data_IF_344530310037
#
_entry.id   IF_344530310037
#
_cell.length_a   1.000
_cell.length_b   1.000
_cell.length_c   1.000
_cell.angle_alpha   90.00
_cell.angle_beta   90.00
_cell.angle_gamma   90.00
#
_symmetry.space_group_name_H-M   'P 1'
#
loop_
_entity.id
_entity.type
_entity.pdbx_description
1 polymer ?
#
# COMPACT_ATOMS: atom_id res chain seq x y z
N UNK A 1 7.21 -11.02 33.06
CA UNK A 1 7.65 -9.98 32.73
C UNK A 1 7.12 -9.42 31.00
N UNK A 2 6.19 -10.72 30.55
CA UNK A 2 5.62 -10.73 29.40
C UNK A 2 4.51 -10.28 29.45
N UNK A 3 3.67 -10.21 30.36
CA UNK A 3 2.49 -9.45 30.42
C UNK A 3 2.14 -7.91 30.14
N UNK A 4 3.00 -7.58 30.71
CA UNK A 4 2.71 -6.17 30.34
C UNK A 4 3.09 -5.27 29.12
N UNK A 5 3.64 -5.77 28.00
CA UNK A 5 3.29 -4.98 26.48
C UNK A 5 2.19 -5.58 25.77
N UNK A 6 1.61 -6.51 25.89
CA UNK A 6 -0.04 -6.78 25.57
C UNK A 6 -0.90 -5.73 25.69
N UNK A 7 -0.78 -5.05 26.94
CA UNK A 7 -1.65 -4.48 27.93
C UNK A 7 -1.17 -3.02 27.23
N UNK A 8 -0.17 -2.79 26.82
CA UNK A 8 0.50 -1.21 26.47
C UNK A 8 -0.54 -1.13 25.14
N UNK A 9 -0.30 -1.77 24.23
CA UNK A 9 -1.33 -1.72 22.81
C UNK A 9 -2.22 -1.86 22.67
N UNK A 10 -2.96 -2.21 23.60
CA UNK A 10 -4.65 -2.56 23.66
C UNK A 10 -4.87 -1.30 24.52
N UNK A 11 -4.03 -0.62 25.55
CA UNK A 11 -3.99 0.45 25.96
C UNK A 11 -4.11 2.10 25.14
N UNK A 12 -3.44 2.15 24.47
CA UNK A 12 -3.15 2.91 23.48
C UNK A 12 -4.05 2.97 22.26
N UNK A 13 -4.48 1.69 21.90
CA UNK A 13 -5.64 1.78 20.85
C UNK A 13 -6.61 2.03 21.80
N UNK A 14 -7.47 1.99 22.90
CA UNK A 14 -8.48 2.58 23.82
C UNK A 14 -8.63 3.71 24.24
N UNK A 15 -7.15 3.95 24.29
CA UNK A 15 -7.06 6.40 25.22
C UNK A 15 -7.44 6.83 23.97
N UNK A 16 -7.04 6.29 22.32
CA UNK A 16 -7.42 6.99 21.10
C UNK A 16 -8.84 7.68 21.18
N UNK A 17 -9.53 6.38 21.40
CA UNK A 17 -11.00 5.73 21.47
C UNK A 17 -11.86 6.96 22.27
N UNK A 18 -11.09 7.05 23.54
CA UNK A 18 -12.01 8.02 24.34
C UNK A 18 -11.31 9.51 24.19
N UNK A 19 -10.11 9.92 23.52
CA UNK A 19 -10.21 11.25 23.09
C UNK A 19 -11.12 11.68 21.88
N UNK A 20 -11.58 10.44 21.05
CA UNK A 20 -11.82 10.71 19.32
C UNK A 20 -13.03 11.48 19.83
N UNK A 21 -13.73 11.37 20.64
CA UNK A 21 -15.22 11.62 21.07
C UNK A 21 -15.35 13.64 21.20
N UNK A 22 -14.16 13.97 21.14
CA UNK A 22 -14.25 15.22 21.51
C UNK A 22 -14.00 16.58 20.21
N UNK A 23 -13.61 16.08 18.99
CA UNK A 23 -13.33 16.94 17.98
C UNK A 23 -14.32 16.62 17.20
N UNK A 24 -15.45 17.12 16.90
CA UNK A 24 -16.38 17.85 15.94
C UNK A 24 -15.45 18.88 15.29
N UNK A 25 -14.69 18.81 14.52
CA UNK A 25 -14.60 20.13 13.53
C UNK A 25 -15.68 19.66 11.97
N UNK A 26 -16.40 20.93 11.99
CA UNK A 26 -16.59 20.34 10.45
C UNK A 26 -15.73 19.94 9.91
N UNK A 27 -16.32 19.19 9.02
CA UNK A 27 -15.66 18.78 7.66
C UNK A 27 -16.46 19.32 6.48
N UNK A 28 -15.16 20.40 5.94
CA UNK A 28 -14.74 20.94 4.93
C UNK A 28 -15.77 19.88 3.67
N UNK A 29 -16.34 20.22 2.69
CA UNK A 29 -17.19 19.37 1.57
C UNK A 29 -15.90 19.39 0.68
N UNK A 30 -15.91 17.78 0.47
CA UNK A 30 -14.79 17.26 -0.29
C UNK A 30 -15.46 17.95 -1.40
N UNK A 31 -14.61 18.72 -1.99
CA UNK A 31 -15.14 18.60 -3.45
C UNK A 31 -15.26 17.29 -4.09
N UNK A 32 -15.89 16.82 -5.05
CA UNK A 32 -16.32 15.80 -5.92
C UNK A 32 -14.76 15.02 -6.86
N UNK A 33 -14.87 14.22 -6.52
CA UNK A 33 -13.27 13.77 -6.92
C UNK A 33 -13.51 13.84 -8.69
N UNK A 34 -12.59 14.72 -8.96
CA UNK A 34 -12.61 14.69 -10.61
C UNK A 34 -13.10 13.68 -11.21
N UNK A 35 -14.21 13.39 -12.08
CA UNK A 35 -14.52 12.68 -12.73
C UNK A 35 -13.51 12.73 -13.63
N UNK A 36 -13.04 11.29 -13.63
CA UNK A 36 -12.34 10.99 -15.22
C UNK A 36 -13.50 11.06 -16.05
N UNK A 37 -13.41 12.64 -16.79
CA UNK A 37 -13.95 12.96 -18.20
C UNK A 37 -13.16 12.37 -19.48
N UNK A 38 -14.13 11.13 -19.94
CA UNK A 38 -13.52 10.50 -21.02
C UNK A 38 -12.24 11.50 -22.07
N UNK A 39 -10.80 11.11 -22.06
CA UNK A 39 -10.24 11.87 -22.40
C UNK A 39 -10.94 12.43 -24.07
N UNK A 40 -10.84 13.77 -23.96
CA UNK A 40 -11.46 14.28 -25.79
C UNK A 40 -10.24 13.61 -26.56
N UNK A 41 -11.37 12.68 -27.64
CA UNK A 41 -10.62 12.25 -28.74
C UNK A 41 -9.48 13.22 -29.43
N UNK A 42 -8.48 12.85 -29.09
CA UNK A 42 -7.73 14.03 -30.05
C UNK A 42 -7.45 12.97 -31.42
N UNK A 43 -8.28 13.23 -32.27
CA UNK A 43 -8.09 12.72 -33.72
C UNK A 43 -7.10 13.82 -34.33
N UNK A 44 -6.27 14.42 -34.08
CA UNK A 44 -5.18 15.03 -34.48
C UNK A 44 -4.05 14.10 -34.98
N UNK A 45 -3.95 13.96 -36.65
CA UNK A 45 -2.82 13.56 -37.19
C UNK A 45 -1.52 13.18 -36.63
N UNK A 46 -1.49 12.35 -35.53
CA UNK A 46 0.22 12.46 -35.01
C UNK A 46 0.53 12.04 -36.11
N UNK A 47 2.04 12.53 -36.25
CA UNK A 47 3.00 11.71 -37.27
C UNK A 47 3.16 10.28 -36.31
N UNK A 48 3.18 9.49 -37.00
CA UNK A 48 3.89 7.85 -36.44
C UNK A 48 4.61 8.12 -35.54
N UNK A 49 5.34 7.93 -34.23
CA UNK A 49 6.04 8.03 -33.11
C UNK A 49 7.56 7.15 -34.12
N UNK A 50 8.27 8.26 -34.72
CA UNK A 50 9.48 7.57 -34.86
C UNK A 50 10.19 6.27 -34.03
N UNK A 51 9.88 5.00 -34.08
CA UNK A 51 9.96 4.08 -32.99
C UNK A 51 11.28 4.33 -32.41
N UNK A 52 11.48 4.35 -31.46
CA UNK A 52 13.04 4.27 -30.49
C UNK A 52 13.78 3.20 -31.60
N UNK A 53 15.03 3.18 -32.04
CA UNK A 53 15.60 2.34 -32.35
C UNK A 53 16.60 1.28 -30.99
N UNK A 54 15.97 0.07 -31.50
CA UNK A 54 16.80 -0.86 -30.14
C UNK A 54 18.23 -0.36 -30.30
N UNK A 55 18.63 -0.11 -31.11
CA UNK A 55 20.49 0.23 -31.44
C UNK A 55 20.54 2.28 -30.41
N UNK A 56 19.58 2.46 -30.08
CA UNK A 56 19.58 3.71 -28.94
C UNK A 56 19.81 3.70 -27.52
N UNK A 57 19.62 2.04 -27.38
CA UNK A 57 19.66 1.64 -26.00
C UNK A 57 21.03 1.39 -25.06
N UNK A 58 21.25 1.70 -24.19
CA UNK A 58 22.70 1.38 -23.32
C UNK A 58 22.23 0.51 -22.55
N UNK A 59 22.25 -0.82 -23.27
CA UNK A 59 21.67 -1.96 -22.45
C UNK A 59 23.12 -2.63 -21.19
N UNK A 60 24.19 -1.53 -21.25
CA UNK A 60 24.71 -1.97 -19.52
C UNK A 60 24.20 -0.90 -18.35
N UNK A 61 23.21 -0.63 -18.53
CA UNK A 61 22.18 0.26 -17.78
C UNK A 61 21.11 -0.65 -17.02
N UNK A 62 21.08 -1.46 -17.55
CA UNK A 62 19.64 -2.45 -17.59
C UNK A 62 20.25 -3.96 -16.87
N UNK A 63 20.09 -4.68 -15.97
CA UNK A 63 19.60 -5.68 -15.42
C UNK A 63 19.21 -6.46 -16.29
N UNK A 64 19.93 -7.94 -16.81
CA UNK A 64 19.61 -8.92 -16.91
C UNK A 64 18.85 -9.89 -15.87
N UNK A 65 17.71 -9.59 -15.89
CA UNK A 65 16.90 -10.23 -14.80
C UNK A 65 16.82 -12.06 -15.00
N UNK A 66 17.00 -12.33 -16.45
CA UNK A 66 17.00 -13.21 -17.01
C UNK A 66 18.11 -14.31 -16.58
N UNK A 67 19.68 -13.85 -16.58
CA UNK A 67 20.83 -14.41 -16.11
C UNK A 67 20.73 -14.09 -14.51
N UNK A 68 19.96 -13.45 -13.53
CA UNK A 68 20.29 -13.32 -12.48
C UNK A 68 19.19 -14.13 -12.06
N UNK A 69 17.97 -14.73 -12.39
CA UNK A 69 17.46 -15.78 -11.87
C UNK A 69 18.11 -17.17 -12.19
N UNK A 70 18.47 -17.31 -13.42
CA UNK A 70 19.47 -18.44 -13.75
C UNK A 70 20.21 -18.91 -12.61
N UNK A 71 20.70 -17.82 -12.22
CA UNK A 71 21.81 -18.20 -11.08
C UNK A 71 21.41 -18.44 -9.97
N UNK A 72 20.11 -18.36 -9.58
CA UNK A 72 19.47 -18.93 -8.16
C UNK A 72 19.97 -20.35 -7.74
N UNK A 73 20.31 -20.11 -6.33
CA UNK A 73 20.50 -21.62 -5.60
C UNK A 73 19.33 -21.77 -4.84
N UNK A 74 17.82 -21.14 -4.93
CA UNK A 74 17.05 -21.08 -3.98
C UNK A 74 16.25 -22.39 -4.55
N UNK A 75 15.71 -23.24 -3.69
CA UNK A 75 15.21 -24.64 -3.84
C UNK A 75 13.70 -24.33 -4.33
N UNK A 76 13.18 -22.82 -4.54
CA UNK A 76 11.88 -22.84 -5.07
C UNK A 76 11.76 -21.85 -6.74
N UNK A 77 11.70 -22.27 -8.04
CA UNK A 77 11.25 -21.53 -8.89
C UNK A 77 10.69 -20.24 -9.00
N UNK A 78 10.93 -19.44 -9.79
CA UNK A 78 10.36 -18.35 -9.74
C UNK A 78 8.81 -18.33 -9.82
N UNK A 79 8.14 -19.47 -10.20
CA UNK A 79 7.26 -19.67 -11.14
C UNK A 79 6.13 -20.11 -9.66
N UNK A 80 6.58 -21.18 -8.80
CA UNK A 80 6.39 -21.62 -8.08
C UNK A 80 6.24 -20.32 -6.46
N UNK A 81 7.22 -19.68 -6.51
CA UNK A 81 7.20 -18.70 -5.36
C UNK A 81 6.34 -17.63 -5.85
N UNK A 82 5.98 -17.09 -7.09
CA UNK A 82 4.83 -16.26 -7.39
C UNK A 82 3.40 -17.24 -7.79
N UNK A 83 3.27 -18.16 -7.55
CA UNK A 83 1.91 -19.81 -7.40
C UNK A 83 1.99 -18.94 -5.96
N UNK A 84 2.77 -19.33 -4.78
CA UNK A 84 2.71 -19.04 -3.61
C UNK A 84 2.51 -17.93 -3.48
N UNK A 85 2.81 -16.69 -3.84
CA UNK A 85 2.25 -15.92 -3.56
C UNK A 85 0.87 -15.03 -3.68
N UNK A 86 0.05 -15.66 -4.69
CA UNK A 86 -1.12 -15.70 -5.07
C UNK A 86 -2.12 -16.37 -4.04
N UNK A 87 -1.50 -17.66 -3.33
CA UNK A 87 -2.05 -18.07 -2.90
C UNK A 87 -2.02 -17.40 -1.60
N UNK A 88 -1.28 -16.99 -1.23
CA UNK A 88 -0.92 -16.16 0.10
C UNK A 88 -2.13 -15.10 -0.06
N UNK A 89 -2.23 -14.09 -1.05
CA UNK A 89 -3.16 -13.37 -1.06
C UNK A 89 -4.64 -13.85 -1.27
N UNK A 90 -4.64 -15.11 -1.79
CA UNK A 90 -6.01 -15.17 -2.22
C UNK A 90 -6.84 -15.49 -0.66
N UNK A 91 -6.22 -15.61 0.52
CA UNK A 91 -6.27 -16.14 1.67
C UNK A 91 -6.98 -15.14 2.13
N UNK A 92 -8.49 -15.35 3.08
CA UNK A 92 -9.33 -13.87 3.34
C UNK A 92 -9.47 -12.56 2.44
N UNK A 93 -10.03 -13.02 0.98
CA UNK A 93 -10.34 -12.34 0.20
C UNK A 93 -9.11 -10.96 -0.26
N UNK A 94 -8.52 -11.52 -0.38
CA UNK A 94 -7.30 -10.21 -0.16
C UNK A 94 -6.58 -9.53 0.23
N UNK A 95 -6.61 -9.97 1.76
CA UNK A 95 -5.84 -9.73 3.21
C UNK A 95 -4.24 -10.63 3.49
N UNK A 96 -4.34 -11.49 2.79
CA UNK A 96 -2.76 -12.30 2.89
C UNK A 96 -2.73 -12.81 4.68
N UNK A 97 -3.92 -13.46 4.92
CA UNK A 97 -4.04 -13.64 6.76
C UNK A 97 -3.75 -15.21 7.32
N UNK A 98 -3.31 -16.23 6.28
CA UNK A 98 -3.80 -17.40 7.06
C UNK A 98 -2.03 -17.57 7.24
N UNK A 99 -2.53 -17.94 8.74
CA UNK A 99 -1.10 -18.38 9.63
C UNK A 99 -0.27 -19.18 9.26
N UNK A 100 -1.13 -20.95 8.81
CA UNK A 100 -0.29 -21.50 7.90
C UNK A 100 0.45 -21.53 7.17
N UNK A 101 0.88 -20.30 6.32
CA UNK A 101 1.35 -20.15 5.60
C UNK A 101 2.40 -19.06 6.03
N UNK A 102 2.63 -18.94 7.45
CA UNK A 102 3.42 -17.83 7.89
C UNK A 102 4.78 -18.32 8.47
N UNK A 103 5.96 -18.07 8.47
CA UNK A 103 6.95 -18.76 9.35
C UNK A 103 6.90 -18.27 10.29
N UNK A 104 7.71 -19.04 11.49
CA UNK A 104 7.69 -18.31 12.81
C UNK A 104 8.37 -17.33 12.92
N UNK A 105 9.23 -16.95 11.52
CA UNK A 105 10.07 -15.69 11.80
C UNK A 105 9.70 -14.58 11.22
N UNK A 106 8.43 -14.68 10.85
CA UNK A 106 7.73 -13.87 10.00
C UNK A 106 7.28 -12.31 10.64
N UNK A 107 7.27 -11.60 9.63
CA UNK A 107 7.84 -10.04 9.91
C UNK A 107 6.86 -9.46 9.13
N UNK A 108 5.75 -8.38 9.41
CA UNK A 108 5.23 -7.72 8.37
C UNK A 108 5.76 -5.92 8.63
N UNK A 109 5.61 -5.43 7.20
CA UNK A 109 6.35 -4.16 7.43
C UNK A 109 5.46 -3.43 6.63
N UNK A 110 5.23 -1.63 7.10
CA UNK A 110 4.30 -1.02 5.85
C UNK A 110 5.10 0.40 6.16
N UNK A 111 5.23 1.31 5.28
CA UNK A 111 5.88 2.27 5.01
C UNK A 111 5.96 2.77 6.57
N UNK A 112 4.83 2.90 7.70
CA UNK A 112 4.92 3.40 9.28
C UNK A 112 4.47 2.67 9.98
N UNK A 113 4.52 1.51 9.69
CA UNK A 113 3.72 0.26 10.27
C UNK A 113 4.91 -0.92 10.46
N UNK A 114 5.04 -1.51 11.78
CA UNK A 114 6.03 -2.50 11.35
C UNK A 114 7.99 -1.94 12.14
N UNK A 115 8.21 -3.34 12.50
CA UNK A 115 8.46 -4.37 12.38
C UNK A 115 7.17 -4.98 13.21
N UNK A 116 6.53 -5.94 12.93
CA UNK A 116 5.49 -6.89 13.79
C UNK A 116 5.74 -8.37 13.28
N UNK A 117 5.72 -9.06 14.67
CA UNK A 117 5.60 -10.35 14.66
C UNK A 117 4.43 -11.32 13.79
N UNK A 118 4.50 -12.38 13.86
CA UNK A 118 3.50 -13.11 13.29
C UNK A 118 2.43 -13.20 13.97
N UNK A 119 2.35 -12.84 16.02
CA UNK A 119 1.26 -12.93 15.95
C UNK A 119 0.50 -11.55 16.51
N UNK A 120 1.20 -10.48 16.28
CA UNK A 120 0.72 -9.19 16.71
C UNK A 120 0.24 -8.88 15.20
N UNK A 121 0.49 -9.92 14.36
CA UNK A 121 -0.12 -9.66 12.55
C UNK A 121 -1.11 -10.17 12.56
N UNK A 122 -1.64 -11.25 13.12
CA UNK A 122 -2.61 -12.37 13.50
C UNK A 122 -3.67 -11.85 14.00
N UNK A 123 -3.23 -10.86 15.11
CA UNK A 123 -3.99 -10.28 16.08
C UNK A 123 -4.56 -8.35 15.38
N UNK A 124 -3.82 -8.63 14.75
CA UNK A 124 -4.03 -6.93 14.55
C UNK A 124 -5.36 -7.57 12.95
N UNK A 125 -4.69 -8.33 12.31
CA UNK A 125 -5.78 -8.46 10.99
C UNK A 125 -7.69 -9.32 11.55
N UNK A 126 -7.09 -10.12 12.19
CA UNK A 126 -8.00 -10.34 13.49
C UNK A 126 -9.43 -9.75 13.74
N UNK A 127 -8.72 -8.45 14.02
CA UNK A 127 -9.27 -7.45 14.93
C UNK A 127 -10.70 -6.55 13.98
N UNK A 128 -10.32 -6.73 12.64
CA UNK A 128 -10.41 -6.20 11.90
C UNK A 128 -11.59 -7.09 10.75
N UNK A 129 -12.91 -6.53 11.25
CA UNK A 129 -13.73 -7.22 10.07
C UNK A 129 -14.34 -6.40 9.01
N UNK A 130 -13.06 -6.53 7.31
CA UNK A 130 -12.81 -6.00 6.35
C UNK A 130 -13.65 -6.44 5.76
N UNK A 131 -14.16 -7.77 5.52
CA UNK A 131 -15.15 -8.45 4.49
C UNK A 131 -16.83 -8.00 5.26
N UNK A 132 -17.10 -7.85 6.13
CA UNK A 132 -18.76 -7.19 6.73
C UNK A 132 -18.56 -5.58 6.95
N UNK A 133 -17.28 -4.57 6.44
CA UNK A 133 -17.23 -3.45 6.77
C UNK A 133 -17.11 -3.00 4.58
N UNK A 134 -16.58 -3.69 3.83
CA UNK A 134 -16.55 -4.09 2.27
C UNK A 134 -16.97 -5.19 1.82
N UNK A 135 -18.21 -5.89 1.69
CA UNK A 135 -18.77 -6.66 1.02
C UNK A 135 -18.72 -6.54 -0.49
N UNK A 136 -18.20 -5.46 -1.23
CA UNK A 136 -18.47 -5.23 -2.40
C UNK A 136 -16.92 -4.89 -2.84
N UNK A 137 -15.70 -5.70 -2.02
CA UNK A 137 -14.49 -5.18 -2.09
C UNK A 137 -14.01 -6.03 -3.48
N UNK A 138 -13.33 -5.32 -4.24
CA UNK A 138 -12.34 -5.83 -5.20
C UNK A 138 -10.97 -5.38 -5.31
N UNK A 139 -10.77 -6.89 -5.03
CA UNK A 139 -8.75 -6.58 -5.04
C UNK A 139 -8.53 -6.85 -6.67
N UNK A 140 -7.32 -5.92 -6.89
CA UNK A 140 -6.71 -6.11 -8.13
C UNK A 140 -5.11 -6.32 -8.18
N UNK A 141 -4.40 -7.31 -8.31
CA UNK A 141 -3.00 -7.61 -8.10
C UNK A 141 -2.55 -8.02 -9.21
N UNK A 142 -1.29 -7.11 -9.42
CA UNK A 142 -0.75 -7.63 -10.87
C UNK A 142 0.97 -7.52 -11.00
N UNK A 143 1.55 -7.47 -12.01
CA UNK A 143 3.16 -7.60 -11.56
C UNK A 143 3.85 -8.00 -10.99
N UNK A 144 3.62 -9.42 -10.97
CA UNK A 144 4.46 -10.37 -9.80
C UNK A 144 5.53 -10.64 -10.96
N UNK A 145 6.56 -10.62 -10.30
CA UNK A 145 7.90 -10.92 -10.42
C UNK A 145 8.74 -11.14 -9.18
N UNK A 146 9.81 -12.19 -9.33
CA UNK A 146 10.94 -12.62 -8.69
C UNK A 146 11.96 -10.99 -8.70
N UNK A 147 12.62 -10.59 -7.18
CA UNK A 147 13.45 -9.66 -7.42
C UNK A 147 14.79 -10.37 -7.96
N UNK A 148 15.47 -9.78 -9.39
CA UNK A 148 16.81 -9.96 -9.72
C UNK A 148 17.91 -10.16 -8.54
N UNK A 149 17.86 -9.09 -7.55
CA UNK A 149 18.64 -9.38 -5.88
C UNK A 149 18.59 -9.72 -5.13
N UNK A 150 17.29 -9.91 -4.98
CA UNK A 150 16.48 -11.09 -3.60
C UNK A 150 16.02 -11.57 -4.04
N UNK A 151 16.93 -13.03 -4.56
CA UNK A 151 16.09 -14.37 -5.08
C UNK A 151 14.61 -14.99 -4.63
N UNK A 152 14.21 -15.15 -3.68
CA UNK A 152 13.33 -14.99 -2.45
C UNK A 152 12.10 -14.62 -2.30
N UNK A 153 12.33 -13.52 -3.01
CA UNK A 153 11.24 -12.35 -2.48
C UNK A 153 10.36 -11.60 -4.26
N UNK A 154 9.02 -12.20 -4.26
CA UNK A 154 8.11 -11.49 -4.95
C UNK A 154 7.42 -10.03 -4.66
N UNK A 155 8.11 -9.52 -5.94
CA UNK A 155 7.15 -8.33 -5.91
C UNK A 155 5.41 -8.09 -6.81
N UNK A 156 4.80 -7.31 -6.34
CA UNK A 156 3.59 -6.97 -7.02
C UNK A 156 2.70 -5.43 -6.75
N UNK A 157 2.10 -5.20 -7.71
CA UNK A 157 1.29 -3.93 -7.26
C UNK A 157 -0.07 -4.86 -6.84
N UNK A 158 -0.80 -3.92 -5.80
CA UNK A 158 -2.18 -4.28 -5.43
C UNK A 158 -2.86 -2.84 -5.51
N UNK A 159 -3.77 -2.87 -6.03
CA UNK A 159 -5.09 -2.05 -5.91
C UNK A 159 -6.41 -2.47 -5.49
N UNK A 160 -7.57 -1.48 -5.10
CA UNK A 160 -8.58 -2.49 -5.01
C UNK A 160 -9.45 -1.40 -4.51
N UNK A 161 -10.96 -1.80 -4.65
CA UNK A 161 -11.89 -0.68 -4.59
C UNK A 161 -13.43 -1.69 -3.82
N UNK A 162 -13.75 -0.73 -3.26
CA UNK A 162 -15.41 -1.30 -2.52
C UNK A 162 -16.31 0.31 -1.79
N UNK A 163 -17.52 -0.46 -1.33
CA UNK A 163 -17.73 0.38 -0.82
C UNK A 163 -17.71 -0.07 0.79
N UNK A 164 -17.97 1.26 2.05
CA UNK A 164 -18.15 1.01 3.07
C UNK A 164 -19.27 1.27 3.16
N UNK A 165 -20.36 0.10 3.28
CA UNK A 165 -21.70 -0.35 3.24
C UNK A 165 -21.61 -1.66 4.88
N UNK A 166 -20.68 -1.46 5.45
CA UNK A 166 -21.06 -2.26 6.92
C UNK A 166 -19.79 -1.37 7.99
N UNK A 167 -20.31 -2.23 9.41
CA UNK A 167 -18.97 -1.34 10.36
C UNK A 167 -17.98 -1.95 10.24
N UNK A 168 -17.01 -0.83 10.92
CA UNK A 168 -15.26 -1.30 10.70
C UNK A 168 -15.09 -0.64 12.35
N UNK A 169 -15.29 -1.66 13.12
CA UNK A 169 -14.94 -1.25 14.76
C UNK A 169 -13.29 -1.24 14.55
N UNK A 170 -12.78 -0.94 15.58
CA UNK A 170 -13.27 0.40 16.34
C UNK A 170 -13.28 1.88 15.76
N UNK A 171 -12.86 1.98 14.51
CA UNK A 171 -12.26 2.79 13.58
C UNK A 171 -13.75 3.73 13.14
N UNK A 172 -14.67 2.76 12.57
CA UNK A 172 -15.83 3.05 12.05
C UNK A 172 -17.15 2.11 12.65
N UNK A 173 -17.80 2.61 13.58
CA UNK A 173 -18.94 1.70 14.57
C UNK A 173 -20.25 1.71 13.41
N UNK A 174 -20.31 2.56 12.45
CA UNK A 174 -21.43 3.03 11.57
C UNK A 174 -20.45 2.70 9.91
N UNK A 175 -21.03 1.97 9.37
CA UNK A 175 -21.18 2.47 7.60
C UNK A 175 -21.25 4.01 7.43
N UNK A 176 -20.07 4.48 6.07
CA UNK A 176 -20.23 5.75 6.13
C UNK A 176 -20.55 6.16 4.58
N UNK A 177 -20.81 4.98 3.70
CA UNK A 177 -21.30 4.49 2.60
C UNK A 177 -20.13 5.28 1.61
N UNK A 178 -19.41 5.65 2.09
CA UNK A 178 -18.12 6.16 1.17
C UNK A 178 -17.26 5.50 0.00
N UNK A 179 -16.80 5.78 -0.84
CA UNK A 179 -15.98 4.43 -2.04
C UNK A 179 -14.62 4.51 -1.11
N UNK A 180 -13.89 3.38 -1.50
CA UNK A 180 -12.90 3.32 -1.43
C UNK A 180 -12.30 2.86 -2.60
N UNK A 181 -11.15 3.77 -2.85
CA UNK A 181 -10.69 3.44 -4.42
C UNK A 181 -8.95 3.72 -3.73
N UNK A 182 -8.51 2.43 -3.56
CA UNK A 182 -7.34 2.43 -3.70
C UNK A 182 -6.28 2.71 -4.77
N UNK A 183 -5.25 3.88 -4.73
CA UNK A 183 -3.98 3.90 -5.32
C UNK A 183 -3.03 2.54 -5.76
N UNK A 184 -2.14 2.73 -6.52
CA UNK A 184 -0.95 1.29 -6.95
C UNK A 184 -0.61 1.10 -5.51
N UNK A 185 -0.42 0.21 -4.97
CA UNK A 185 0.81 0.01 -3.80
C UNK A 185 1.79 -0.92 -4.40
N UNK A 186 2.99 -1.00 -4.25
CA UNK A 186 3.69 -2.01 -4.07
C UNK A 186 4.32 -2.63 -2.72
N UNK A 187 3.64 -4.06 -3.20
CA UNK A 187 4.02 -5.17 -1.80
C UNK A 187 5.00 -6.15 -2.17
N UNK A 188 5.66 -6.93 -1.19
CA UNK A 188 6.50 -8.20 -1.43
C UNK A 188 6.30 -9.40 -0.55
N UNK A 189 6.57 -10.21 -0.91
CA UNK A 189 6.62 -11.52 -0.04
C UNK A 189 8.26 -11.66 -0.19
N UNK A 190 8.71 -12.28 1.00
CA UNK A 190 9.84 -12.96 1.08
C UNK A 190 9.73 -14.24 1.67
N UNK A 191 10.31 -15.42 0.71
CA UNK A 191 9.97 -16.88 1.42
C UNK A 191 11.27 -17.21 1.91
N UNK A 192 10.57 -18.97 2.54
CA UNK A 192 11.88 -19.79 3.01
C UNK A 192 11.66 -20.79 2.29
N UNK A 193 12.80 -21.54 2.64
CA UNK A 193 13.10 -23.17 1.57
C UNK A 193 11.98 -23.90 1.45
N UNK A 194 11.20 -23.72 2.50
CA UNK A 194 9.70 -23.96 3.07
C UNK A 194 8.35 -23.52 2.21
N UNK A 195 8.62 -22.59 1.94
CA UNK A 195 7.60 -21.98 0.84
C UNK A 195 7.13 -20.89 2.11
N UNK A 196 7.16 -21.10 2.92
CA UNK A 196 6.94 -20.17 4.23
C UNK A 196 6.83 -18.61 3.99
N UNK A 197 6.14 -17.49 4.51
CA UNK A 197 6.43 -16.14 4.34
C UNK A 197 6.93 -15.94 5.65
N UNK A 198 8.19 -15.19 5.57
CA UNK A 198 9.44 -14.86 6.05
C UNK A 198 9.02 -13.36 6.29
N UNK A 199 8.36 -12.64 5.15
CA UNK A 199 8.66 -10.86 5.39
C UNK A 199 7.27 -10.46 4.33
N UNK A 200 6.57 -9.56 4.87
CA UNK A 200 5.09 -9.40 4.24
C UNK A 200 5.49 -7.83 4.58
N UNK A 201 5.35 -7.05 2.99
CA UNK A 201 5.90 -5.40 2.97
C UNK A 201 4.58 -5.31 2.08
N UNK A 202 3.60 -4.34 2.82
CA UNK A 202 2.15 -3.34 2.01
C UNK A 202 2.52 -2.13 2.31
N UNK A 203 1.64 -1.70 1.04
CA UNK A 203 1.31 -0.35 1.91
C UNK A 203 1.95 0.75 0.89
N UNK A 204 3.30 0.42 -0.05
CA UNK A 204 3.94 1.55 -0.41
C UNK A 204 3.27 2.24 -1.70
N UNK A 205 2.68 2.99 -1.32
CA UNK A 205 1.82 4.18 -2.88
C UNK A 205 3.05 4.30 -3.63
N UNK A 206 2.62 4.27 -4.95
CA UNK A 206 3.60 4.47 -6.35
C UNK A 206 3.05 5.77 -6.89
N UNK A 207 1.75 5.68 -6.72
CA UNK A 207 1.41 7.24 -7.12
C UNK A 207 -0.18 7.48 -6.14
N UNK A 208 0.28 8.82 -5.57
CA UNK A 208 -0.72 9.25 -4.69
C UNK A 208 -1.76 10.09 -5.00
N UNK A 209 -1.75 10.45 -6.67
CA UNK A 209 -2.38 11.08 -6.82
C UNK A 209 -3.87 10.58 -7.23
N UNK A 210 -3.78 9.20 -7.45
CA UNK A 210 -4.90 8.01 -7.94
C UNK A 210 -5.64 8.19 -6.59
N UNK A 211 -6.80 7.54 -6.95
CA UNK A 211 -7.82 7.29 -5.83
C UNK A 211 -8.36 8.12 -4.70
N UNK A 212 -8.91 7.36 -3.40
CA UNK A 212 -9.56 8.15 -2.59
C UNK A 212 -9.01 8.32 -1.61
N UNK A 213 -7.36 7.51 -1.63
CA UNK A 213 -6.79 7.48 -0.15
C UNK A 213 -6.04 8.53 0.46
N UNK A 214 -5.74 9.85 -0.64
CA UNK A 214 -5.29 10.93 -0.01
C UNK A 214 -3.68 10.53 -0.24
N UNK A 215 -3.45 9.70 -1.31
CA UNK A 215 -1.76 8.81 -1.14
C UNK A 215 -1.37 8.27 -0.42
N UNK A 216 -2.31 7.73 0.84
CA UNK A 216 -1.93 6.74 2.08
C UNK A 216 -2.38 5.36 1.52
N UNK A 217 -1.59 4.40 1.99
CA UNK A 217 -1.21 2.79 1.71
C UNK A 217 -1.50 2.32 3.06
N UNK A 218 -2.24 1.24 2.81
CA UNK A 218 -3.17 0.29 3.81
C UNK A 218 -4.35 1.13 4.59
N UNK A 219 -4.41 0.35 5.74
CA UNK A 219 -5.49 0.69 6.86
C UNK A 219 -5.35 2.43 6.67
N UNK A 220 -4.56 3.02 7.12
CA UNK A 220 -4.16 4.50 6.84
C UNK A 220 -5.32 4.52 5.74
N UNK A 221 -4.75 4.42 4.87
CA UNK A 221 -5.91 4.99 3.43
C UNK A 221 -6.83 4.83 3.24
N UNK A 222 -7.60 3.07 3.94
CA UNK A 222 -8.78 2.86 4.07
C UNK A 222 -9.40 4.04 4.79
N UNK A 223 -9.34 4.17 6.22
CA UNK A 223 -9.51 4.88 7.55
C UNK A 223 -10.02 6.66 6.78
N UNK A 224 -8.70 7.11 5.65
CA UNK A 224 -9.02 8.45 5.51
C UNK A 224 -9.88 8.52 4.11
N UNK A 225 -10.20 7.66 3.60
CA UNK A 225 -11.38 7.11 2.16
C UNK A 225 -12.79 6.59 2.91
N UNK A 226 -12.72 6.25 3.92
CA UNK A 226 -13.70 6.37 4.46
C UNK A 226 -14.39 8.10 5.18
N UNK A 227 -13.37 8.92 6.01
CA UNK A 227 -13.65 9.82 6.13
C UNK A 227 -13.10 9.59 8.06
N UNK A 228 -12.51 8.58 8.21
CA UNK A 228 -12.64 8.53 9.38
C UNK A 228 -10.83 8.12 9.79
N UNK A 229 -9.76 9.47 9.32
CA UNK A 229 -8.21 9.61 9.44
C UNK A 229 -8.31 9.24 11.13
N UNK A 230 -6.73 9.22 11.47
CA UNK A 230 -6.57 8.79 12.70
C UNK A 230 -5.96 10.14 13.02
N UNK A 231 -5.52 10.42 14.05
CA UNK A 231 -5.48 12.04 14.50
C UNK A 231 -4.02 12.56 14.65
N UNK A 232 -2.86 11.65 13.89
CA UNK A 232 -1.51 11.71 14.40
C UNK A 232 -1.12 11.68 12.55
N UNK A 233 0.01 13.00 12.44
CA UNK A 233 0.88 12.75 10.81
C UNK A 233 1.08 11.99 10.00
N UNK A 234 1.21 10.83 10.61
CA UNK A 234 1.83 9.50 10.03
C UNK A 234 0.53 9.21 9.28
N UNK A 235 -0.56 9.24 9.57
CA UNK A 235 -1.84 8.83 9.02
C UNK A 235 -3.08 9.66 8.12
N UNK A 236 -2.39 11.13 7.86
CA UNK A 236 -2.70 12.18 7.02
C UNK A 236 -1.96 12.12 5.62
N UNK A 237 -2.20 12.84 4.66
CA UNK A 237 -1.79 12.99 3.65
C UNK A 237 -0.64 13.95 3.61
N UNK A 238 0.39 13.68 2.73
CA UNK A 238 1.54 14.30 2.81
C UNK A 238 1.20 16.09 2.38
N UNK A 239 1.52 16.29 3.27
CA UNK A 239 1.57 18.38 3.51
C UNK A 239 3.25 18.67 2.82
N UNK A 240 3.46 20.03 2.15
CA UNK A 240 4.40 20.34 1.81
C UNK A 240 4.55 20.99 3.35
N UNK A 241 5.73 21.25 3.86
CA UNK A 241 6.20 21.72 5.24
C UNK A 241 6.17 23.29 4.88
N UNK A 242 6.13 24.63 5.84
CA UNK A 242 6.30 25.53 5.94
C UNK A 242 7.91 25.92 5.08
N UNK A 243 8.86 25.59 5.72
CA UNK A 243 10.48 25.25 5.87
C UNK A 243 10.70 24.92 3.78
N UNK A 244 10.47 23.88 3.41
CA UNK A 244 9.64 23.23 2.31
C UNK A 244 9.73 24.26 1.08
N UNK A 245 8.21 25.12 1.47
CA UNK A 245 7.70 25.72 0.52
C UNK A 245 8.45 26.79 0.45
N UNK A 246 9.49 27.69 1.43
CA UNK A 246 10.56 28.32 1.51
C UNK A 246 11.48 28.30 0.76
N UNK A 247 12.41 27.10 1.22
CA UNK A 247 13.17 26.32 0.00
C UNK A 247 12.79 26.72 -1.30
N UNK A 248 12.05 25.87 -1.61
CA UNK A 248 11.36 26.33 -3.31
C UNK A 248 11.66 27.74 -3.72
N UNK A 249 10.82 28.93 -2.90
CA UNK A 249 10.96 30.01 -3.14
C UNK A 249 12.35 30.64 -3.35
N UNK A 250 13.00 30.31 -2.43
CA UNK A 250 14.73 30.99 -2.24
C UNK A 250 14.62 29.95 -3.92
N UNK A 251 15.32 28.78 -4.05
CA UNK A 251 15.82 28.27 -5.23
C UNK A 251 15.17 28.95 -6.33
N UNK A 252 14.25 29.20 -6.60
CA UNK A 252 13.23 29.65 -7.52
C UNK A 252 13.60 31.35 -8.44
N UNK A 253 14.26 32.06 -6.82
CA UNK A 253 14.36 33.62 -6.59
C UNK A 253 15.86 33.35 -7.67
N UNK A 254 16.69 32.33 -6.87
CA UNK A 254 18.12 31.93 -7.13
C UNK A 254 18.04 31.72 -9.14
N UNK A 255 17.53 30.99 -9.37
CA UNK A 255 17.64 30.75 -10.49
C UNK A 255 16.96 31.50 -11.55
N UNK A 256 16.18 32.74 -11.29
CA UNK A 256 15.84 33.79 -12.16
C UNK A 256 16.78 34.92 -12.30
N UNK A 257 17.76 35.08 -11.04
CA UNK A 257 18.83 35.54 -10.80
C UNK A 257 20.23 35.35 -11.90
N UNK A 258 19.93 33.77 -12.00
CA UNK A 258 21.28 33.62 -12.87
C UNK A 258 20.85 32.99 -14.04
N UNK A 259 19.53 33.39 -15.06
CA UNK A 259 19.11 32.55 -16.16
C UNK A 259 19.02 34.05 -16.66
#
# INVERSE_FOLDING_TARGET
MKMALSTVTTFLLARASSALMRFERPLQPQTAAPHYAAAPHYAAAVAEPELVKEADIDESLFVDESAALARSTFPLSADEMITLAKRFISSRGGLGADPELLAESFVFEGPVVGPIDKQAFADAIGSVDFDKAFPDFQGEFYGFHVDPFDLNRVWYTARGRGTNTGPLPPFAPQATGKQLVNPPQVCSLTFDKAGLVTRYTIGYVVDRQVGTTGGLGGLYGVLYAIGRPLPFPEAQPWRKSPQYALFQAVGGALQSLLG
#
